data_IF_566163542693
#
_entry.id   IF_566163542693
#
_cell.length_a   1.000
_cell.length_b   1.000
_cell.length_c   1.000
_cell.angle_alpha   90.00
_cell.angle_beta   90.00
_cell.angle_gamma   90.00
#
_symmetry.space_group_name_H-M   'P 1'
#
loop_
_entity.id
_entity.type
_entity.pdbx_description
1 polymer ?
#
# COMPACT_ATOMS: atom_id res chain seq x y z
N UNK A 1 34.89 -27.15 -16.22
CA UNK A 1 35.05 -26.25 -15.11
C UNK A 1 36.76 -25.49 -14.79
N UNK A 2 37.35 -24.57 -14.91
CA UNK A 2 39.01 -24.36 -14.52
C UNK A 2 39.24 -24.50 -13.13
N UNK A 3 39.41 -25.55 -12.57
CA UNK A 3 39.68 -25.33 -11.05
C UNK A 3 40.65 -24.34 -10.40
N UNK A 4 41.41 -23.72 -11.29
CA UNK A 4 41.96 -22.29 -11.14
C UNK A 4 41.03 -21.15 -10.45
N UNK A 5 39.86 -21.26 -10.43
CA UNK A 5 38.94 -20.09 -10.26
C UNK A 5 37.99 -20.24 -8.99
N UNK A 6 38.04 -21.66 -8.38
CA UNK A 6 36.99 -21.50 -7.37
C UNK A 6 37.85 -21.16 -5.88
N UNK A 7 37.07 -20.23 -5.21
CA UNK A 7 37.66 -19.38 -4.45
C UNK A 7 37.43 -20.42 -2.89
N UNK A 8 38.92 -20.47 -2.40
CA UNK A 8 38.53 -21.76 -1.29
C UNK A 8 38.26 -20.49 -0.01
N UNK A 9 37.16 -21.38 0.67
CA UNK A 9 36.23 -20.79 1.82
C UNK A 9 36.50 -22.08 3.06
N UNK A 10 36.96 -21.70 4.33
CA UNK A 10 36.56 -22.51 5.10
C UNK A 10 35.47 -22.11 5.72
N UNK A 11 34.92 -23.46 6.59
CA UNK A 11 34.12 -23.34 7.33
C UNK A 11 34.18 -22.08 8.72
N UNK A 12 33.03 -21.89 8.90
CA UNK A 12 32.78 -20.48 9.98
C UNK A 12 33.07 -21.35 11.41
N UNK A 13 32.63 -22.71 11.29
CA UNK A 13 32.99 -23.16 12.47
C UNK A 13 34.16 -23.09 13.07
N UNK A 14 34.86 -22.89 12.21
CA UNK A 14 36.43 -23.27 12.15
C UNK A 14 37.40 -21.67 12.51
N UNK A 15 36.45 -20.78 12.09
CA UNK A 15 36.99 -19.63 12.79
C UNK A 15 36.85 -19.28 14.20
N UNK A 16 37.61 -19.97 15.47
CA UNK A 16 37.77 -19.44 16.90
C UNK A 16 38.40 -18.34 16.99
N UNK A 17 39.26 -17.44 16.25
CA UNK A 17 40.28 -16.73 16.19
C UNK A 17 39.51 -15.38 16.08
N UNK A 18 38.46 -15.11 15.18
CA UNK A 18 38.01 -13.59 14.78
C UNK A 18 36.50 -13.31 15.71
N UNK A 19 36.37 -11.92 15.64
CA UNK A 19 35.06 -11.79 16.31
C UNK A 19 34.20 -10.90 15.43
N UNK A 20 33.11 -11.01 15.48
CA UNK A 20 32.20 -10.34 14.28
C UNK A 20 32.48 -8.83 14.36
N UNK A 21 32.44 -8.20 13.85
CA UNK A 21 32.46 -7.02 13.30
C UNK A 21 31.63 -5.99 14.46
N UNK A 22 32.69 -5.13 15.12
CA UNK A 22 31.78 -4.04 15.79
C UNK A 22 30.98 -2.67 14.84
N UNK A 23 29.70 -2.27 15.32
CA UNK A 23 29.12 -1.50 14.62
C UNK A 23 29.27 -0.37 15.10
N UNK A 24 30.23 0.32 14.60
CA UNK A 24 30.75 1.76 15.30
C UNK A 24 29.81 3.18 14.33
N UNK A 25 29.24 2.73 13.73
CA UNK A 25 28.25 3.28 12.75
C UNK A 25 27.60 4.95 13.66
N UNK A 26 26.68 4.50 14.44
CA UNK A 26 25.68 4.92 15.43
C UNK A 26 26.69 5.16 16.81
N UNK A 27 25.90 6.34 17.14
CA UNK A 27 26.23 6.50 18.74
C UNK A 27 24.82 6.37 19.89
N UNK A 28 23.69 6.41 18.91
CA UNK A 28 22.30 6.69 19.66
C UNK A 28 21.15 6.47 18.94
N UNK A 29 19.97 6.02 19.54
CA UNK A 29 18.83 6.23 18.68
C UNK A 29 18.06 6.68 19.79
N UNK A 30 16.74 7.49 19.47
CA UNK A 30 15.30 7.55 20.24
C UNK A 30 14.38 7.40 19.23
N UNK A 31 13.39 6.86 19.90
CA UNK A 31 11.94 7.43 19.29
C UNK A 31 11.77 8.26 20.39
N UNK A 32 11.29 9.03 18.88
CA UNK A 32 10.29 10.34 19.01
C UNK A 32 8.48 10.24 18.51
N UNK A 33 8.00 11.18 19.74
CA UNK A 33 6.80 10.96 19.39
C UNK A 33 6.56 12.62 19.42
N UNK A 34 5.47 12.62 17.87
CA UNK A 34 4.75 14.11 17.29
C UNK A 34 3.45 13.89 17.28
N UNK A 35 2.86 14.78 18.31
CA UNK A 35 1.65 14.96 18.12
C UNK A 35 0.95 16.20 16.70
N UNK A 36 0.35 15.91 16.66
CA UNK A 36 -1.02 16.69 15.28
C UNK A 36 -0.17 17.94 16.18
N UNK A 37 -0.10 19.20 14.95
CA UNK A 37 -0.15 20.82 15.11
C UNK A 37 -2.06 20.70 14.52
N UNK A 38 -2.57 20.05 14.05
CA UNK A 38 -3.81 20.36 13.61
C UNK A 38 -5.17 19.88 15.09
N UNK A 39 -6.04 20.28 14.89
CA UNK A 39 -7.40 20.54 16.25
C UNK A 39 -7.74 18.74 15.36
N UNK A 40 -8.05 17.46 16.28
CA UNK A 40 -8.80 16.33 16.75
C UNK A 40 -10.14 16.27 16.51
N UNK A 41 -10.41 17.27 16.84
CA UNK A 41 -11.67 17.29 16.55
C UNK A 41 -12.72 17.72 15.43
N UNK A 42 -12.04 18.25 14.87
CA UNK A 42 -12.67 18.79 13.14
C UNK A 42 -12.46 17.63 12.52
N UNK A 43 -13.60 18.09 10.97
CA UNK A 43 -13.40 17.01 9.96
C UNK A 43 -12.11 17.22 9.10
N UNK A 44 -11.49 17.96 9.83
CA UNK A 44 -10.17 18.26 8.87
C UNK A 44 -9.11 17.17 8.58
N UNK A 45 -7.97 18.36 7.72
CA UNK A 45 -6.68 17.22 7.90
C UNK A 45 -5.95 17.22 9.25
N UNK A 46 -5.65 15.90 9.51
CA UNK A 46 -4.81 15.39 10.77
C UNK A 46 -3.06 15.88 9.92
N UNK A 47 -2.44 17.20 10.35
CA UNK A 47 -1.25 17.33 10.09
C UNK A 47 0.40 17.22 11.31
N UNK A 48 1.36 16.77 10.65
CA UNK A 48 2.33 16.55 11.73
C UNK A 48 3.55 17.42 10.86
N UNK A 49 4.37 17.95 11.85
CA UNK A 49 5.48 18.35 11.76
C UNK A 49 6.75 17.86 12.54
N UNK A 50 7.53 16.88 11.67
CA UNK A 50 9.03 16.57 11.84
C UNK A 50 10.04 17.05 11.69
N UNK A 51 10.61 18.33 12.60
CA UNK A 51 11.39 19.13 12.45
C UNK A 51 12.89 17.99 12.17
N UNK A 52 13.72 18.60 11.32
CA UNK A 52 14.85 18.08 10.73
C UNK A 52 16.45 18.43 11.85
N UNK A 53 16.59 17.78 13.12
CA UNK A 53 17.44 18.21 13.83
C UNK A 53 18.94 18.54 13.27
N UNK A 54 20.17 19.21 13.63
CA UNK A 54 21.37 19.21 12.82
C UNK A 54 22.24 18.55 13.22
N UNK A 55 22.00 17.38 14.22
CA UNK A 55 22.98 16.25 14.26
C UNK A 55 22.38 14.42 13.97
N UNK A 56 21.11 14.68 14.21
CA UNK A 56 20.39 13.61 13.91
C UNK A 56 20.09 13.13 12.65
N UNK A 57 19.53 11.66 12.25
CA UNK A 57 18.80 11.17 10.89
C UNK A 57 17.84 10.79 11.31
N UNK A 58 16.94 10.61 10.38
CA UNK A 58 15.53 9.82 10.95
C UNK A 58 15.73 8.38 10.04
N UNK A 59 15.64 7.48 10.71
CA UNK A 59 14.91 6.13 10.07
C UNK A 59 13.33 6.02 9.70
N UNK A 60 13.17 6.48 8.92
CA UNK A 60 12.14 6.74 7.89
C UNK A 60 11.50 5.09 7.56
N UNK A 61 11.76 3.76 7.72
CA UNK A 61 11.67 2.74 7.59
C UNK A 61 10.86 2.60 9.14
N UNK A 62 11.18 2.86 10.44
CA UNK A 62 10.27 2.72 11.59
C UNK A 62 9.39 3.96 11.86
N UNK A 63 8.97 4.82 11.12
CA UNK A 63 8.19 5.46 11.12
C UNK A 63 6.53 4.92 12.00
N UNK A 64 5.84 4.79 12.49
CA UNK A 64 4.36 4.60 12.85
C UNK A 64 3.63 5.52 13.10
N UNK A 65 2.32 5.44 12.59
CA UNK A 65 0.94 6.39 12.81
C UNK A 65 0.51 5.33 13.94
N UNK A 66 -0.31 5.92 14.88
CA UNK A 66 -0.78 5.48 16.24
C UNK A 66 -2.04 6.22 15.97
N UNK A 67 -2.75 5.76 16.13
CA UNK A 67 -4.78 6.03 16.17
C UNK A 67 -5.49 6.00 17.09
N UNK A 68 -6.09 6.40 17.81
CA UNK A 68 -6.84 6.01 19.05
C UNK A 68 -8.34 6.76 18.40
N UNK A 69 -9.32 5.67 18.04
CA UNK A 69 -11.06 6.04 17.90
C UNK A 69 -11.96 5.52 18.20
N UNK A 70 -13.17 6.12 18.36
CA UNK A 70 -14.65 5.57 19.00
C UNK A 70 -15.38 5.42 17.48
N UNK A 71 -16.13 4.14 17.50
CA UNK A 71 -17.11 4.38 16.87
C UNK A 71 -18.35 4.86 17.50
N UNK A 72 -19.25 5.59 17.06
CA UNK A 72 -20.19 6.05 17.91
C UNK A 72 -21.81 6.29 16.84
N UNK A 73 -22.88 6.36 17.41
CA UNK A 73 -24.04 6.93 16.47
C UNK A 73 -23.88 8.79 16.14
N UNK A 74 -24.50 9.09 15.32
CA UNK A 74 -24.11 10.66 15.34
C UNK A 74 -24.63 11.92 16.33
N UNK A 75 -25.56 11.08 17.29
CA UNK A 75 -26.24 11.55 18.19
C UNK A 75 -25.29 11.60 19.56
N UNK A 76 -24.11 10.80 19.14
CA UNK A 76 -23.41 10.39 20.27
C UNK A 76 -23.51 9.28 21.59
N UNK A 77 -24.70 8.97 21.14
CA UNK A 77 -24.87 7.54 21.81
C UNK A 77 -23.93 6.22 21.52
N UNK A 78 -23.83 5.61 22.71
CA UNK A 78 -22.93 4.32 21.96
C UNK A 78 -23.91 3.30 21.37
N UNK A 79 -22.91 2.53 20.59
CA UNK A 79 -23.43 1.06 19.95
C UNK A 79 -23.69 0.02 20.77
N UNK A 80 -24.92 -0.79 20.43
CA UNK A 80 -25.50 -1.84 20.97
C UNK A 80 -24.25 -3.17 20.45
N UNK A 81 -24.33 -4.27 21.73
CA UNK A 81 -23.20 -5.50 21.49
C UNK A 81 -23.48 -5.88 20.05
N UNK A 82 -24.29 -5.94 19.79
CA UNK A 82 -24.53 -6.47 18.37
C UNK A 82 -25.36 -5.86 17.38
N UNK A 83 -24.77 -4.26 17.51
CA UNK A 83 -24.80 -3.19 16.45
C UNK A 83 -24.40 -3.89 14.93
N UNK A 84 -25.32 -3.77 14.27
CA UNK A 84 -24.93 -3.98 12.31
C UNK A 84 -24.17 -3.25 11.85
N UNK A 85 -22.66 -2.57 12.29
CA UNK A 85 -21.66 -1.77 12.02
C UNK A 85 -20.59 -2.82 11.74
N UNK A 86 -19.70 -3.03 11.03
CA UNK A 86 -18.35 -3.60 11.27
C UNK A 86 -17.31 -2.30 9.95
N UNK A 87 -16.07 -1.93 11.07
CA UNK A 87 -15.26 -1.27 10.14
C UNK A 87 -14.34 -2.17 9.22
N UNK A 88 -14.48 -1.70 7.43
CA UNK A 88 -13.92 -2.03 6.21
C UNK A 88 -12.51 -2.74 6.88
N UNK A 89 -11.87 -3.48 5.92
CA UNK A 89 -10.45 -4.21 6.03
C UNK A 89 -9.48 -3.34 6.13
N UNK A 90 -8.51 -3.57 6.92
CA UNK A 90 -7.36 -2.63 6.97
C UNK A 90 -7.85 -1.16 7.85
N UNK A 91 -8.15 -0.93 8.32
CA UNK A 91 -9.53 0.21 9.21
C UNK A 91 -8.31 1.86 9.29
N UNK A 92 -6.75 0.91 10.07
CA UNK A 92 -5.78 2.25 10.62
C UNK A 92 -5.74 3.28 8.96
N UNK A 93 -5.59 2.57 7.63
CA UNK A 93 -5.47 3.41 6.30
C UNK A 93 -6.50 3.59 5.72
N UNK A 94 -7.99 3.01 6.20
CA UNK A 94 -9.07 3.37 5.08
C UNK A 94 -10.03 3.82 6.00
N UNK A 95 -9.25 5.13 7.10
CA UNK A 95 -9.47 5.90 8.08
C UNK A 95 -9.54 7.40 6.66
N UNK A 96 -8.28 7.27 5.91
CA UNK A 96 -7.69 8.11 5.41
C UNK A 96 -7.55 8.32 3.69
N UNK A 97 -8.23 9.22 2.84
CA UNK A 97 -8.10 8.96 1.52
C UNK A 97 -7.03 9.16 0.88
N UNK A 98 -6.42 10.02 0.99
CA UNK A 98 -4.85 10.80 1.05
C UNK A 98 -3.83 10.79 2.24
N UNK A 99 -2.48 10.68 1.76
CA UNK A 99 -2.08 11.03 2.88
C UNK A 99 -0.39 11.70 1.93
N UNK A 100 -0.50 12.81 2.51
CA UNK A 100 0.41 13.69 1.87
C UNK A 100 1.88 13.40 2.85
N UNK A 101 3.05 13.64 2.17
CA UNK A 101 4.04 14.00 2.71
C UNK A 101 5.03 14.83 1.96
N UNK A 102 5.57 16.16 2.75
CA UNK A 102 6.85 16.82 1.90
C UNK A 102 7.89 16.90 2.64
N UNK A 103 9.00 16.43 2.05
CA UNK A 103 10.76 16.92 2.34
C UNK A 103 10.86 18.72 1.97
N UNK A 104 10.93 18.99 3.16
CA UNK A 104 10.68 20.52 3.15
C UNK A 104 9.47 20.96 2.66
N UNK A 105 9.72 21.80 0.96
CA UNK A 105 8.89 22.53 0.20
C UNK A 105 8.13 21.29 -0.63
N UNK A 106 9.19 20.44 -0.73
CA UNK A 106 8.65 19.29 -2.17
C UNK A 106 8.13 18.19 -1.84
N UNK A 107 6.49 18.38 -2.51
CA UNK A 107 5.23 17.10 -2.36
C UNK A 107 6.32 15.95 -2.82
N UNK A 108 5.98 14.64 -2.20
CA UNK A 108 6.96 12.99 -2.80
C UNK A 108 5.76 12.56 -2.83
N UNK A 109 4.77 12.27 -2.43
CA UNK A 109 4.13 11.65 -2.47
C UNK A 109 2.78 11.91 -3.49
N UNK A 110 1.64 11.02 -4.08
CA UNK A 110 1.27 11.48 -5.25
C UNK A 110 -0.42 11.81 -4.75
N UNK A 111 -0.78 13.09 -5.13
CA UNK A 111 -1.70 13.71 -4.70
C UNK A 111 -3.35 13.69 -5.14
N UNK A 112 -3.37 12.12 -4.63
CA UNK A 112 -4.53 11.17 -5.61
C UNK A 112 -5.20 10.51 -3.97
N UNK A 113 -6.92 10.36 -3.98
CA UNK A 113 -7.91 10.02 -3.12
C UNK A 113 -8.24 8.65 -3.17
N UNK A 114 -6.70 8.16 -3.31
CA UNK A 114 -6.78 6.65 -3.47
C UNK A 114 -5.77 5.88 -2.45
N UNK A 115 -5.25 6.39 -1.53
CA UNK A 115 -4.38 5.73 -0.51
C UNK A 115 -5.44 4.85 -0.13
N UNK A 116 -6.15 4.53 0.54
CA UNK A 116 -6.93 3.14 0.75
C UNK A 116 -6.60 1.91 -0.16
N UNK A 117 -6.83 2.36 -1.29
CA UNK A 117 -6.53 1.36 -1.92
C UNK A 117 -5.20 0.70 -2.06
N UNK A 118 -4.10 1.87 -2.64
CA UNK A 118 -2.56 1.42 -2.32
C UNK A 118 -2.15 1.08 -1.04
N UNK A 119 -3.05 0.89 0.32
CA UNK A 119 -2.47 0.64 1.33
C UNK A 119 -2.41 -0.82 1.50
N UNK A 120 -4.04 -1.19 1.23
CA UNK A 120 -4.58 -2.17 0.55
C UNK A 120 -3.91 -3.83 -0.04
N UNK A 121 -3.79 -3.14 -1.39
CA UNK A 121 -3.18 -3.89 -2.48
C UNK A 121 -1.55 -4.09 -2.27
N UNK A 122 -0.99 -3.19 -1.55
CA UNK A 122 0.54 -3.46 -1.34
C UNK A 122 0.62 -4.57 -0.09
N UNK A 123 -0.69 -3.86 1.08
CA UNK A 123 -0.56 -5.20 1.95
C UNK A 123 -1.28 -6.37 1.85
N UNK A 124 -2.16 -6.75 1.34
CA UNK A 124 -2.51 -8.13 0.66
C UNK A 124 -1.32 -8.59 -0.21
N UNK A 125 -0.62 -8.05 -0.51
CA UNK A 125 0.23 -8.68 -2.00
C UNK A 125 1.87 -8.90 -1.69
N UNK A 126 1.92 -7.93 -0.51
CA UNK A 126 3.35 -8.22 -0.03
C UNK A 126 4.17 -8.90 1.38
N UNK A 127 2.45 -9.57 2.07
CA UNK A 127 2.49 -9.81 3.30
C UNK A 127 1.80 -11.22 2.83
N UNK A 128 2.85 -12.36 3.51
CA UNK A 128 2.22 -13.44 4.14
C UNK A 128 1.07 -13.72 5.02
N UNK A 129 0.59 -14.96 4.99
CA UNK A 129 -0.25 -15.22 6.27
C UNK A 129 -0.06 -15.02 7.37
N UNK A 130 1.01 -15.60 7.65
CA UNK A 130 1.54 -15.08 9.27
C UNK A 130 1.52 -14.09 9.73
N UNK A 131 2.03 -12.48 8.99
CA UNK A 131 1.77 -11.77 9.00
C UNK A 131 0.59 -10.83 9.35
N UNK A 132 -0.02 -11.41 8.42
CA UNK A 132 -1.65 -10.58 8.61
C UNK A 132 -2.37 -11.26 10.01
N UNK A 133 -1.58 -12.67 10.31
CA UNK A 133 -2.65 -13.34 11.11
C UNK A 133 -2.27 -12.18 12.64
N UNK A 134 -0.35 -11.81 12.77
CA UNK A 134 -0.04 -11.32 13.80
C UNK A 134 -0.08 -9.83 13.62
N UNK A 135 0.87 -9.42 13.33
CA UNK A 135 1.28 -7.80 13.52
C UNK A 135 0.58 -7.00 12.47
N UNK A 136 -0.44 -7.73 11.46
CA UNK A 136 -1.10 -6.78 10.85
C UNK A 136 -2.74 -6.69 11.24
N UNK A 137 -2.99 -8.02 12.48
CA UNK A 137 -3.63 -7.16 13.56
C UNK A 137 -3.80 -5.94 14.06
N UNK A 138 -2.83 -5.22 14.43
CA UNK A 138 -2.55 -3.93 14.76
C UNK A 138 -3.28 -2.60 14.01
N UNK A 139 -2.88 -2.91 12.95
CA UNK A 139 -3.66 -2.21 11.18
C UNK A 139 -5.45 -2.81 11.48
N UNK A 140 -5.74 -3.31 12.32
CA UNK A 140 -7.58 -4.07 11.85
C UNK A 140 -7.55 -5.19 10.81
N UNK A 141 -6.10 -5.49 10.24
CA UNK A 141 -6.45 -6.66 9.17
C UNK A 141 -6.91 -7.68 9.93
N UNK A 142 -7.99 -8.41 9.36
CA UNK A 142 -8.68 -9.21 8.96
C UNK A 142 -9.43 -9.52 7.82
N UNK A 143 -8.97 -10.72 6.87
CA UNK A 143 -9.43 -11.10 5.80
C UNK A 143 -11.05 -11.27 5.61
N UNK A 144 -11.57 -10.52 4.66
CA UNK A 144 -12.90 -11.02 4.17
C UNK A 144 -13.09 -12.29 4.06
N UNK A 145 -14.02 -13.17 4.50
CA UNK A 145 -14.17 -14.47 4.12
C UNK A 145 -15.28 -14.55 4.02
N UNK A 146 -15.79 -15.14 2.42
CA UNK A 146 -17.41 -15.04 1.82
C UNK A 146 -18.20 -14.26 1.48
N UNK A 147 -18.97 -13.58 2.19
CA UNK A 147 -20.51 -12.49 2.09
C UNK A 147 -19.32 -11.14 2.09
N UNK A 148 -18.75 -10.52 1.33
CA UNK A 148 -18.05 -9.11 1.34
C UNK A 148 -19.42 -7.79 1.88
N UNK A 149 -20.45 -7.86 1.07
CA UNK A 149 -21.64 -6.67 1.02
C UNK A 149 -22.50 -7.38 2.23
N UNK A 150 -22.14 -8.38 3.26
CA UNK A 150 -22.83 -8.60 4.54
C UNK A 150 -23.28 -7.57 5.44
N UNK A 151 -24.23 -6.94 5.92
CA UNK A 151 -24.12 -6.22 7.10
C UNK A 151 -24.34 -6.39 7.83
N UNK A 152 -24.60 -7.61 8.72
CA UNK A 152 -24.83 -7.82 10.04
C UNK A 152 -24.07 -8.76 10.40
N UNK A 153 -23.23 -8.47 10.97
CA UNK A 153 -21.77 -8.56 11.42
C UNK A 153 -22.05 -10.42 12.17
N UNK A 154 -23.41 -10.48 13.15
CA UNK A 154 -23.78 -11.47 13.76
C UNK A 154 -24.89 -11.91 13.81
N UNK A 155 -25.28 -11.97 12.52
CA UNK A 155 -26.30 -12.69 11.87
C UNK A 155 -25.78 -13.70 11.26
N UNK A 156 -26.80 -14.94 11.16
CA UNK A 156 -27.02 -16.27 11.38
C UNK A 156 -26.63 -16.96 9.85
N UNK A 157 -26.38 -15.81 9.00
CA UNK A 157 -26.27 -16.32 7.53
C UNK A 157 -24.64 -15.73 7.08
N UNK A 158 -23.78 -15.19 8.47
CA UNK A 158 -22.81 -14.47 7.58
C UNK A 158 -21.33 -15.08 8.07
N UNK A 159 -21.04 -15.43 6.96
CA UNK A 159 -19.90 -16.30 6.55
C UNK A 159 -18.64 -15.53 6.57
N UNK A 160 -18.67 -14.16 6.77
CA UNK A 160 -17.47 -13.47 6.76
C UNK A 160 -17.03 -13.16 8.62
N UNK A 161 -15.92 -14.32 8.59
CA UNK A 161 -15.35 -14.42 9.99
C UNK A 161 -14.94 -13.17 10.00
N UNK A 162 -14.16 -12.28 9.19
CA UNK A 162 -12.72 -10.99 8.89
C UNK A 162 -13.57 -10.02 9.54
N UNK A 163 -15.17 -10.08 8.70
CA UNK A 163 -16.14 -8.46 9.33
C UNK A 163 -16.44 -8.98 11.01
N UNK A 164 -16.72 -10.09 11.25
CA UNK A 164 -17.32 -10.35 12.51
C UNK A 164 -16.07 -9.57 13.47
N UNK A 165 -14.89 -10.67 13.38
CA UNK A 165 -14.03 -10.02 13.98
C UNK A 165 -13.59 -8.45 14.28
N UNK A 166 -14.13 -7.87 12.98
CA UNK A 166 -13.80 -6.51 12.91
C UNK A 166 -13.99 -5.29 13.47
N UNK A 167 -16.04 -6.25 13.81
CA UNK A 167 -17.10 -5.69 14.81
C UNK A 167 -16.75 -5.59 16.10
N UNK A 168 -16.49 -6.78 16.70
CA UNK A 168 -16.20 -7.05 17.85
C UNK A 168 -15.26 -6.04 18.77
N UNK A 169 -14.40 -5.11 17.74
CA UNK A 169 -13.42 -4.38 18.54
C UNK A 169 -14.03 -3.17 19.05
N UNK A 170 -15.24 -2.74 18.09
CA UNK A 170 -15.97 -1.31 18.34
C UNK A 170 -17.22 -1.64 18.86
N UNK A 171 -17.73 -2.76 19.23
CA UNK A 171 -18.45 -3.27 20.03
C UNK A 171 -18.90 -2.49 21.30
N UNK A 172 -19.92 -1.76 21.54
CA UNK A 172 -20.54 -0.58 22.68
C UNK A 172 -19.90 0.65 22.82
N UNK A 173 -19.21 0.79 21.52
CA UNK A 173 -18.43 2.17 21.43
C UNK A 173 -17.22 2.11 21.97
N UNK A 174 -16.43 0.49 22.15
CA UNK A 174 -15.46 0.55 22.82
C UNK A 174 -14.07 1.55 21.86
N UNK A 175 -13.00 2.17 22.81
CA UNK A 175 -12.23 2.59 22.23
C UNK A 175 -11.52 1.34 21.79
N UNK A 176 -10.93 1.96 20.16
CA UNK A 176 -9.79 1.45 19.43
C UNK A 176 -8.16 1.45 19.57
N UNK A 177 -7.59 1.10 19.56
CA UNK A 177 -6.46 1.74 19.19
C UNK A 177 -6.14 0.85 17.93
N UNK A 178 -4.56 1.67 17.31
CA UNK A 178 -4.61 1.61 15.97
C UNK A 178 -2.89 1.92 15.79
N UNK A 179 -2.07 1.11 15.36
CA UNK A 179 -1.04 1.37 15.40
C UNK A 179 -0.10 0.47 13.78
N UNK A 180 0.25 1.25 12.86
CA UNK A 180 0.95 0.77 11.58
C UNK A 180 1.45 1.57 11.02
N UNK A 181 2.91 1.30 9.95
CA UNK A 181 3.44 1.87 8.79
C UNK A 181 2.56 2.93 7.64
N UNK A 182 2.95 4.03 7.74
CA UNK A 182 2.04 4.24 6.61
C UNK A 182 2.70 4.05 5.18
N UNK A 183 1.72 3.83 4.20
CA UNK A 183 1.61 2.96 2.65
C UNK A 183 2.37 3.57 1.99
N UNK A 184 3.39 4.78 2.42
CA UNK A 184 4.18 6.23 1.57
C UNK A 184 5.54 5.22 0.99
N UNK A 185 5.56 5.32 -0.03
CA UNK A 185 7.00 5.06 -0.54
C UNK A 185 8.47 4.99 0.17
N UNK A 186 8.47 6.38 0.88
CA UNK A 186 9.53 7.08 1.25
C UNK A 186 10.00 6.31 2.49
N UNK A 187 9.01 5.81 3.39
CA UNK A 187 8.89 4.83 4.77
C UNK A 187 8.75 3.46 4.30
N UNK A 188 8.84 3.26 2.82
CA UNK A 188 9.38 1.48 2.63
C UNK A 188 10.64 1.25 2.02
N UNK A 189 11.95 2.93 2.45
CA UNK A 189 13.32 2.50 2.00
C UNK A 189 14.26 2.13 2.94
N UNK A 190 15.48 1.99 3.10
CA UNK A 190 16.23 1.53 3.80
C UNK A 190 17.11 2.52 4.54
N UNK A 191 17.16 3.78 3.74
CA UNK A 191 18.50 4.85 3.72
C UNK A 191 17.68 5.66 4.52
N UNK A 192 18.80 6.38 5.70
CA UNK A 192 18.11 7.05 6.70
C UNK A 192 18.02 8.54 6.19
N UNK A 193 17.12 9.34 6.46
CA UNK A 193 16.78 10.75 5.93
C UNK A 193 18.05 11.66 6.37
N UNK A 194 18.97 12.12 5.71
CA UNK A 194 19.79 12.62 6.00
C UNK A 194 19.41 14.33 7.40
N UNK A 195 20.00 14.78 8.07
CA UNK A 195 20.04 15.54 9.11
C UNK A 195 19.48 17.16 8.47
N UNK A 196 18.80 18.09 9.07
CA UNK A 196 18.59 19.39 8.06
C UNK A 196 17.19 19.49 7.13
N UNK A 197 16.18 17.95 6.89
CA UNK A 197 15.33 18.05 6.14
C UNK A 197 14.28 17.62 7.43
N UNK A 198 13.16 18.99 7.21
CA UNK A 198 12.01 18.65 7.63
C UNK A 198 11.19 17.79 6.84
N UNK A 199 10.08 16.99 7.58
CA UNK A 199 9.37 15.96 7.34
C UNK A 199 7.63 16.80 7.83
N UNK A 200 6.97 17.39 6.48
CA UNK A 200 5.46 17.07 6.87
C UNK A 200 4.77 16.43 6.39
N UNK A 201 3.47 15.42 7.00
CA UNK A 201 3.00 14.47 6.87
C UNK A 201 1.11 15.00 7.04
N UNK A 202 0.51 15.00 6.55
CA UNK A 202 -0.39 15.45 6.28
C UNK A 202 -1.35 13.96 6.00
N UNK A 203 -2.70 14.14 6.87
CA UNK A 203 -3.21 12.79 6.83
C UNK A 203 -4.70 13.44 6.39
N UNK A 204 -5.48 13.43 5.17
CA UNK A 204 -6.87 13.83 4.47
C UNK A 204 -8.14 12.76 4.79
N UNK A 205 -8.78 13.10 6.03
CA UNK A 205 -9.94 11.69 6.30
C UNK A 205 -10.97 11.36 5.11
N UNK A 206 -11.10 9.98 4.73
CA UNK A 206 -12.05 9.02 4.70
C UNK A 206 -13.27 10.17 4.69
N UNK A 207 -14.30 9.49 3.79
CA UNK A 207 -15.90 9.49 4.37
C UNK A 207 -16.36 8.02 5.19
N UNK A 208 -16.89 8.19 6.31
CA UNK A 208 -17.66 7.07 7.00
C UNK A 208 -17.93 6.08 6.26
N UNK A 209 -18.97 6.44 5.01
CA UNK A 209 -19.27 5.72 4.27
C UNK A 209 -18.40 4.78 3.56
N UNK A 210 -17.11 4.75 3.30
CA UNK A 210 -15.92 3.85 2.70
C UNK A 210 -15.46 3.24 3.92
N UNK A 211 -15.26 3.93 5.07
CA UNK A 211 -14.45 2.95 6.11
C UNK A 211 -15.62 2.20 7.04
N UNK A 212 -17.02 2.21 7.15
CA UNK A 212 -17.58 1.77 7.86
C UNK A 212 -18.81 0.74 6.98
N UNK A 213 -19.18 -0.03 6.84
CA UNK A 213 -20.26 -1.29 6.54
C UNK A 213 -21.06 -0.83 7.84
N UNK A 214 -22.70 -0.51 7.88
CA UNK A 214 -23.33 -0.68 8.34
C UNK A 214 -24.59 -0.52 7.44
N UNK A 215 -25.83 -1.38 8.43
CA UNK A 215 -27.17 -0.99 7.95
C UNK A 215 -28.18 0.11 8.42
N UNK A 216 -27.19 0.82 9.37
CA UNK A 216 -27.97 2.04 10.13
C UNK A 216 -26.75 2.74 9.35
N UNK A 217 -27.00 4.33 8.78
CA UNK A 217 -26.28 5.58 8.15
C UNK A 217 -26.06 6.27 9.39
N UNK A 218 -26.47 5.98 10.32
CA UNK A 218 -26.15 7.02 11.49
C UNK A 218 -25.16 6.50 12.62
N UNK A 219 -24.06 6.34 11.59
CA UNK A 219 -22.99 5.97 12.87
C UNK A 219 -21.45 7.02 12.14
N UNK A 220 -20.80 7.00 13.07
CA UNK A 220 -19.94 8.51 12.76
C UNK A 220 -18.53 7.78 13.30
N UNK A 221 -17.24 7.53 13.06
CA UNK A 221 -15.63 7.73 13.78
C UNK A 221 -15.30 8.75 14.07
N UNK A 222 -15.04 8.37 15.51
CA UNK A 222 -14.35 10.18 16.13
C UNK A 222 -12.95 9.72 16.27
N UNK A 223 -11.61 10.71 16.11
CA UNK A 223 -10.41 10.13 16.50
C UNK A 223 -10.11 10.84 17.42
N UNK A 224 -9.61 10.08 18.31
CA UNK A 224 -9.40 10.80 19.94
C UNK A 224 -8.21 11.20 20.40
N UNK A 225 -7.52 10.58 19.50
CA UNK A 225 -5.77 10.62 19.41
C UNK A 225 -5.18 10.19 18.15
N UNK A 226 -3.85 10.94 18.31
CA UNK A 226 -2.40 10.60 17.39
C UNK A 226 -1.68 10.93 17.30
N UNK A 227 -0.84 10.13 16.68
CA UNK A 227 0.63 10.71 16.81
C UNK A 227 1.42 9.93 15.99
N UNK A 228 2.73 10.64 15.26
CA UNK A 228 3.25 9.85 15.05
C UNK A 228 5.01 9.34 15.44
N UNK A 229 4.65 8.04 15.29
CA UNK A 229 6.42 7.75 15.83
C UNK A 229 7.74 7.61 14.96
N UNK A 230 8.71 8.37 15.76
CA UNK A 230 9.77 8.26 14.87
C UNK A 230 11.06 8.45 15.19
N UNK A 231 11.49 7.50 15.07
CA UNK A 231 13.14 7.12 15.00
C UNK A 231 14.39 8.05 14.72
N UNK A 232 14.88 8.76 15.32
CA UNK A 232 15.76 9.75 14.99
C UNK A 232 17.14 8.91 15.80
N UNK A 233 18.09 8.93 14.97
CA UNK A 233 19.74 8.23 15.19
C UNK A 233 20.62 9.23 14.44
N UNK A 234 21.18 9.45 15.52
CA UNK A 234 22.74 9.41 16.18
C UNK A 234 24.00 9.18 15.45
N UNK A 235 24.39 9.52 14.77
CA UNK A 235 25.74 9.27 13.49
C UNK A 235 27.01 8.78 14.05
N UNK A 236 27.88 8.47 13.72
CA UNK A 236 29.44 8.36 14.46
C UNK A 236 29.80 10.12 13.40
N UNK A 237 30.10 10.85 14.38
CA UNK A 237 30.82 11.95 13.55
C UNK A 237 31.95 11.91 12.10
N UNK A 238 32.35 10.99 12.45
CA UNK A 238 33.48 10.62 11.34
C UNK A 238 32.69 10.50 9.96
N UNK A 239 31.61 10.08 10.05
CA UNK A 239 30.28 9.74 9.26
C UNK A 239 30.07 10.39 8.14
N UNK A 240 29.26 11.45 9.14
CA UNK A 240 28.51 12.91 9.03
C UNK A 240 29.46 13.81 8.49
N UNK A 241 30.63 14.12 8.77
CA UNK A 241 32.09 14.55 8.53
C UNK A 241 32.04 14.22 6.67
N UNK A 242 31.78 12.77 6.71
CA UNK A 242 32.42 12.24 5.09
C UNK A 242 31.16 12.59 4.07
N UNK A 243 30.42 12.73 4.67
CA UNK A 243 28.33 12.81 4.46
C UNK A 243 29.09 14.56 3.68
N UNK A 244 29.02 15.59 4.64
CA UNK A 244 29.39 16.78 4.14
C UNK A 244 30.40 16.87 3.05
N UNK A 245 31.57 16.56 3.40
CA UNK A 245 32.47 16.14 2.18
C UNK A 245 31.86 15.83 0.86
N UNK A 246 31.40 15.21 0.57
CA UNK A 246 30.86 14.32 -0.22
C UNK A 246 29.46 15.21 -0.99
N UNK A 247 28.57 15.73 0.14
CA UNK A 247 28.09 17.06 -0.26
C UNK A 247 28.54 18.64 -0.68
N UNK A 248 29.48 18.67 -0.38
CA UNK A 248 30.68 19.74 -0.71
C UNK A 248 31.25 19.50 -2.17
N UNK A 249 31.71 18.76 -2.42
CA UNK A 249 31.95 18.20 -4.15
C UNK A 249 30.76 17.84 -4.92
N UNK A 250 29.69 18.60 -4.43
CA UNK A 250 28.29 18.73 -5.77
C UNK A 250 27.87 17.19 -5.44
N UNK A 251 28.26 16.54 -4.77
CA UNK A 251 27.66 15.31 -4.61
C UNK A 251 26.06 14.95 -4.17
N UNK A 252 25.29 14.75 -4.61
CA UNK A 252 23.55 14.80 -4.34
C UNK A 252 23.60 13.40 -3.25
N UNK A 253 22.53 13.41 -2.40
CA UNK A 253 22.12 12.02 -1.44
C UNK A 253 21.44 11.17 -2.31
N UNK A 254 21.20 9.80 -2.58
CA UNK A 254 20.28 9.18 -2.71
C UNK A 254 19.26 8.64 -1.96
N UNK A 255 18.14 8.43 -2.55
CA UNK A 255 17.05 7.43 -2.13
C UNK A 255 16.39 6.78 -2.88
N UNK A 256 16.54 5.62 -3.54
CA UNK A 256 15.89 4.98 -4.47
C UNK A 256 14.89 4.37 -4.06
N UNK A 257 13.74 4.55 -4.76
CA UNK A 257 12.10 4.20 -4.17
C UNK A 257 11.47 3.60 -5.13
N UNK A 258 10.40 2.48 -4.64
CA UNK A 258 9.28 2.06 -5.72
C UNK A 258 8.44 2.68 -5.68
N UNK A 259 8.23 3.54 -6.54
CA UNK A 259 7.13 4.70 -6.45
C UNK A 259 5.32 4.11 -6.87
N UNK A 260 4.69 4.00 -5.75
CA UNK A 260 3.31 3.27 -6.32
C UNK A 260 2.14 3.73 -6.20
N UNK A 261 1.06 4.33 -7.50
CA UNK A 261 0.00 4.94 -8.06
C UNK A 261 -0.71 4.10 -7.95
N UNK A 262 -1.67 4.27 -7.30
CA UNK A 262 -3.40 3.85 -7.96
C UNK A 262 -4.11 4.82 -8.80
N UNK A 263 -4.44 4.50 -9.81
CA UNK A 263 -5.28 5.46 -10.94
C UNK A 263 -6.58 4.35 -10.60
N UNK A 264 -7.64 4.93 -11.42
CA UNK A 264 -9.02 4.41 -11.57
C UNK A 264 -9.93 5.19 -12.64
N UNK A 265 -10.39 4.11 -13.17
CA UNK A 265 -11.26 4.26 -14.82
C UNK A 265 -12.68 3.53 -14.14
N UNK A 266 -13.69 4.48 -14.55
CA UNK A 266 -15.20 4.30 -14.77
C UNK A 266 -15.48 3.63 -15.85
N UNK A 267 -16.24 2.68 -15.48
CA UNK A 267 -16.97 1.55 -16.69
C UNK A 267 -18.08 1.40 -16.78
N UNK A 268 -19.01 2.33 -17.32
CA UNK A 268 -20.38 2.39 -17.48
C UNK A 268 -21.45 0.98 -17.39
N UNK A 269 -22.68 0.67 -16.80
CA UNK A 269 -23.26 -0.16 -16.98
C UNK A 269 -23.75 -0.50 -18.13
N UNK A 270 -24.13 -1.93 -18.25
CA UNK A 270 -24.33 -2.28 -19.80
C UNK A 270 -23.24 -2.86 -20.34
N UNK A 271 -21.72 -2.30 -20.43
CA UNK A 271 -21.25 -2.21 -21.18
C UNK A 271 -20.47 -3.40 -21.22
N UNK A 272 -20.27 -4.24 -22.81
CA UNK A 272 -19.31 -5.35 -22.90
C UNK A 272 -17.96 -5.56 -23.35
N UNK A 273 -17.22 -3.94 -23.42
CA UNK A 273 -16.06 -4.29 -23.71
C UNK A 273 -15.59 -2.32 -23.00
N UNK A 274 -14.22 -2.48 -22.52
CA UNK A 274 -13.93 -1.25 -22.75
C UNK A 274 -12.31 -1.57 -23.00
N UNK A 275 -11.71 0.16 -23.42
CA UNK A 275 -11.08 -0.02 -24.16
C UNK A 275 -10.05 1.74 -23.37
N UNK A 276 -9.09 1.58 -23.12
CA UNK A 276 -8.32 2.93 -22.68
C UNK A 276 -7.07 2.74 -23.14
N UNK A 277 -6.52 3.83 -24.08
CA UNK A 277 -6.03 4.13 -24.97
C UNK A 277 -4.19 4.68 -23.47
N UNK A 278 -4.74 5.61 -23.25
CA UNK A 278 -4.08 6.07 -22.35
C UNK A 278 -3.90 5.58 -20.62
N UNK A 279 -3.64 4.43 -20.05
CA UNK A 279 -3.83 3.73 -18.84
C UNK A 279 -2.66 4.43 -17.85
N UNK A 280 -1.58 4.67 -18.38
CA UNK A 280 -0.43 5.17 -18.22
C UNK A 280 -0.02 5.86 -19.38
N UNK A 281 0.35 7.37 -19.12
CA UNK A 281 1.22 8.12 -20.12
C UNK A 281 2.58 8.25 -19.53
N UNK A 282 3.46 8.36 -20.19
CA UNK A 282 5.04 8.77 -19.49
C UNK A 282 5.73 7.38 -19.44
N UNK A 283 6.55 7.66 -18.04
CA UNK A 283 6.92 6.32 -17.78
C UNK A 283 6.21 4.89 -17.78
N UNK A 284 6.73 3.88 -18.28
CA UNK A 284 5.80 2.62 -18.29
C UNK A 284 6.24 1.69 -17.25
N UNK A 285 4.94 1.42 -16.22
CA UNK A 285 5.34 1.15 -14.78
C UNK A 285 5.91 -0.28 -14.62
N UNK A 286 7.09 -0.82 -13.27
CA UNK A 286 7.35 -1.83 -13.47
C UNK A 286 6.59 -2.97 -13.32
N UNK A 287 5.53 -3.12 -12.63
CA UNK A 287 4.69 -4.03 -12.46
C UNK A 287 2.96 -3.16 -12.20
N UNK A 288 2.40 -3.78 -12.77
CA UNK A 288 0.66 -3.17 -12.64
C UNK A 288 -0.23 -4.10 -12.24
N UNK A 289 -0.96 -4.01 -11.25
CA UNK A 289 -2.00 -4.92 -10.71
C UNK A 289 -3.36 -3.93 -11.16
N UNK A 290 -4.49 -4.66 -11.50
CA UNK A 290 -5.66 -4.43 -11.97
C UNK A 290 -6.73 -5.31 -11.31
N UNK A 291 -7.66 -4.65 -11.14
CA UNK A 291 -9.09 -5.16 -10.58
C UNK A 291 -10.28 -3.84 -10.22
N UNK A 292 -11.32 -4.66 -10.25
CA UNK A 292 -12.28 -4.22 -10.74
C UNK A 292 -13.40 -4.16 -9.40
N UNK A 293 -14.27 -2.66 -9.08
CA UNK A 293 -15.09 -2.90 -8.29
C UNK A 293 -16.31 -2.71 -8.21
N UNK A 294 -17.05 -2.16 -7.74
CA UNK A 294 -18.53 -1.92 -7.74
C UNK A 294 -18.19 -0.11 -7.90
N UNK A 295 -18.85 0.76 -8.49
CA UNK A 295 -18.61 2.22 -8.79
C UNK A 295 -18.73 2.92 -6.88
N UNK A 296 -20.10 2.86 -6.36
CA UNK A 296 -21.17 3.09 -5.25
C UNK A 296 -19.97 2.56 -4.37
N UNK A 297 -19.34 1.77 -3.94
CA UNK A 297 -18.10 1.35 -3.33
C UNK A 297 -16.81 1.85 -2.95
N UNK A 298 -16.47 2.01 -4.49
CA UNK A 298 -15.50 3.45 -4.87
C UNK A 298 -15.77 4.68 -4.03
N UNK A 299 -16.52 5.26 -4.57
CA UNK A 299 -16.98 6.54 -3.75
C UNK A 299 -17.09 7.05 -2.15
N UNK A 300 -17.71 5.38 -1.51
CA UNK A 300 -18.23 5.36 -0.40
C UNK A 300 -19.11 4.89 -0.52
N UNK A 301 -19.81 3.45 0.19
CA UNK A 301 -21.02 3.19 0.39
C UNK A 301 -21.17 2.54 1.78
N UNK A 302 -22.01 2.47 2.62
CA UNK A 302 -22.06 1.98 4.22
C UNK A 302 -22.74 0.21 3.88
N UNK A 303 -23.43 0.43 2.23
CA UNK A 303 -23.79 -1.20 1.54
C UNK A 303 -22.91 -2.22 1.11
N UNK A 304 -21.72 -1.51 0.53
CA UNK A 304 -20.57 -2.28 0.28
C UNK A 304 -19.42 -2.25 0.33
N UNK A 305 -18.78 -3.39 0.30
CA UNK A 305 -17.64 -3.22 0.52
C UNK A 305 -16.64 -2.95 -0.61
N UNK A 306 -15.70 -1.75 -0.19
CA UNK A 306 -14.85 -0.97 -1.14
C UNK A 306 -13.72 -2.11 -2.07
N UNK A 307 -13.50 -3.53 -0.87
CA UNK A 307 -12.12 -4.07 -1.32
C UNK A 307 -12.94 -5.37 -1.78
N UNK A 308 -14.01 -5.02 -1.99
CA UNK A 308 -14.61 -6.28 -2.96
C UNK A 308 -13.71 -6.22 -4.75
N UNK A 309 -13.21 -7.17 -4.83
CA UNK A 309 -12.85 -7.14 -6.35
C UNK A 309 -12.95 -8.15 -6.89
N UNK A 310 -14.18 -8.32 -8.04
CA UNK A 310 -15.05 -9.20 -8.83
C UNK A 310 -14.41 -9.60 -10.14
N UNK A 311 -14.61 -10.31 -10.49
CA UNK A 311 -14.29 -11.23 -12.04
C UNK A 311 -15.37 -10.07 -13.20
N UNK A 312 -16.74 -9.81 -12.64
CA UNK A 312 -17.89 -9.41 -13.67
C UNK A 312 -17.69 -10.29 -15.16
N UNK A 313 -17.62 -11.48 -14.59
CA UNK A 313 -17.37 -12.67 -15.79
C UNK A 313 -16.47 -12.01 -16.90
N UNK A 314 -15.41 -11.07 -16.42
CA UNK A 314 -14.31 -10.87 -17.78
C UNK A 314 -13.86 -12.21 -18.66
N UNK A 315 -13.99 -12.04 -20.20
CA UNK A 315 -13.30 -13.26 -20.84
C UNK A 315 -11.86 -12.60 -21.47
N UNK A 316 -11.69 -11.08 -21.36
CA UNK A 316 -10.51 -11.28 -22.46
C UNK A 316 -9.73 -9.63 -21.68
N UNK A 317 -8.52 -9.99 -21.34
CA UNK A 317 -7.84 -8.99 -20.92
C UNK A 317 -6.30 -9.09 -21.33
N UNK A 318 -5.96 -8.08 -21.78
CA UNK A 318 -4.73 -7.66 -22.66
C UNK A 318 -3.96 -6.12 -22.28
N UNK A 319 -2.65 -6.04 -21.83
CA UNK A 319 -1.88 -5.06 -22.11
C UNK A 319 -1.14 -4.66 -23.39
N UNK A 320 -1.10 -3.31 -23.61
CA UNK A 320 -0.15 -3.00 -24.85
C UNK A 320 0.64 -2.04 -24.51
N UNK A 321 1.97 -2.11 -24.85
CA UNK A 321 2.67 -0.50 -24.99
C UNK A 321 3.06 0.19 -25.81
N UNK A 322 2.33 -0.53 -27.10
CA UNK A 322 2.52 -0.51 -28.97
C UNK A 322 3.38 -1.69 -29.75
N UNK A 323 4.46 -1.77 -28.78
CA UNK A 323 5.72 -2.72 -29.54
C UNK A 323 5.21 -4.11 -28.37
N UNK A 324 4.68 -4.33 -27.32
CA UNK A 324 4.52 -5.53 -26.94
C UNK A 324 3.00 -5.21 -26.47
N UNK A 325 2.46 -7.25 -26.44
CA UNK A 325 1.41 -7.25 -25.74
C UNK A 325 1.74 -7.97 -23.99
N UNK A 326 1.03 -7.62 -23.06
CA UNK A 326 1.35 -8.18 -21.83
C UNK A 326 -0.27 -8.64 -21.61
N UNK A 327 -0.04 -10.00 -20.83
CA UNK A 327 0.91 -11.21 -21.14
C UNK A 327 0.95 -11.40 -22.96
N UNK A 328 1.81 -11.81 -23.32
CA UNK A 328 2.10 -11.81 -24.78
C UNK A 328 1.25 -12.63 -25.50
N UNK A 329 -0.09 -13.73 -24.97
CA UNK A 329 -1.20 -13.92 -25.14
C UNK A 329 -2.28 -13.25 -24.45
N UNK A 330 -3.14 -12.55 -24.88
CA UNK A 330 -4.05 -11.94 -23.73
C UNK A 330 -4.44 -13.22 -23.10
N UNK A 331 -5.12 -12.75 -21.52
CA UNK A 331 -5.92 -13.85 -20.69
C UNK A 331 -7.42 -13.79 -21.54
N UNK A 332 -7.92 -15.04 -21.56
CA UNK A 332 -9.03 -15.71 -21.94
C UNK A 332 -10.01 -16.02 -20.95
N UNK A 333 -10.18 -15.89 -19.56
CA UNK A 333 -10.33 -16.84 -18.75
C UNK A 333 -12.22 -16.57 -18.96
N UNK A 334 -12.79 -17.70 -18.38
CA UNK A 334 -14.05 -18.32 -18.41
C UNK A 334 -14.56 -18.94 -17.16
N UNK A 335 -15.15 -18.01 -16.35
CA UNK A 335 -15.44 -18.12 -15.01
C UNK A 335 -16.59 -19.03 -15.15
N UNK A 336 -17.58 -19.52 -15.65
CA UNK A 336 -18.51 -20.37 -15.88
C UNK A 336 -18.11 -21.84 -16.01
N UNK A 337 -17.24 -21.60 -16.81
CA UNK A 337 -16.64 -22.92 -16.85
C UNK A 337 -15.43 -23.81 -15.81
N UNK A 338 -15.08 -22.88 -14.92
CA UNK A 338 -13.74 -22.69 -14.22
C UNK A 338 -13.09 -22.77 -14.90
N UNK A 339 -12.67 -22.09 -16.01
CA UNK A 339 -11.05 -22.34 -16.69
C UNK A 339 -10.89 -20.62 -16.37
N UNK A 340 -10.08 -20.25 -15.38
CA UNK A 340 -9.61 -18.97 -14.81
C UNK A 340 -8.14 -19.23 -14.14
N UNK A 341 -7.42 -20.39 -14.68
CA UNK A 341 -6.40 -21.47 -13.70
C UNK A 341 -4.85 -20.16 -13.94
N UNK A 342 -5.14 -19.77 -15.71
CA UNK A 342 -3.76 -18.92 -16.03
C UNK A 342 -4.20 -17.63 -15.41
N UNK A 343 -5.46 -16.93 -15.04
CA UNK A 343 -5.50 -15.45 -14.97
C UNK A 343 -5.43 -15.44 -13.12
N UNK A 344 -5.44 -16.40 -12.26
CA UNK A 344 -5.21 -16.60 -11.02
C UNK A 344 -3.89 -16.67 -11.11
N UNK A 345 -2.49 -17.59 -12.19
CA UNK A 345 -1.43 -17.62 -11.72
C UNK A 345 -0.70 -16.43 -12.11
N UNK A 346 -1.27 -15.58 -12.74
CA UNK A 346 -0.51 -14.13 -13.42
C UNK A 346 -0.36 -13.69 -11.92
N UNK A 347 -1.33 -13.60 -10.71
CA UNK A 347 -0.88 -13.08 -9.46
C UNK A 347 0.18 -13.49 -8.54
N UNK A 348 0.31 -14.34 -9.05
CA UNK A 348 1.77 -15.06 -8.27
C UNK A 348 3.07 -15.10 -9.16
N UNK A 349 3.12 -14.72 -10.53
CA UNK A 349 3.92 -14.36 -11.92
C UNK A 349 4.31 -13.13 -11.36
N UNK A 350 3.05 -12.31 -11.79
CA UNK A 350 3.07 -10.90 -11.70
C UNK A 350 3.52 -9.96 -10.19
N UNK A 351 3.29 -11.14 -9.27
CA UNK A 351 4.42 -10.18 -7.95
C UNK A 351 5.27 -11.10 -7.36
N UNK A 352 6.07 -11.68 -8.18
CA UNK A 352 7.37 -12.84 -7.88
C UNK A 352 7.16 -13.65 -7.07
N UNK A 353 6.00 -14.12 -6.37
CA UNK A 353 5.29 -14.92 -5.41
C UNK A 353 5.79 -16.59 -6.18
N UNK A 354 6.03 -16.55 -7.39
CA UNK A 354 5.73 -17.61 -7.87
C UNK A 354 7.28 -18.52 -7.45
N UNK A 355 6.34 -19.89 -7.48
CA UNK A 355 7.91 -21.08 -7.03
C UNK A 355 8.49 -20.43 -5.65
N UNK A 356 7.90 -20.10 -4.73
CA UNK A 356 8.67 -19.33 -3.48
C UNK A 356 7.91 -20.04 -2.47
N UNK A 357 8.44 -20.17 -1.26
CA UNK A 357 7.45 -20.55 -0.11
C UNK A 357 7.14 -19.28 0.83
N UNK A 358 7.33 -18.19 0.20
CA UNK A 358 6.04 -16.98 0.44
C UNK A 358 5.32 -16.71 -0.54
N UNK A 359 4.02 -16.52 0.11
CA UNK A 359 3.10 -16.33 -0.55
C UNK A 359 2.11 -15.36 -0.32
N UNK A 360 1.45 -14.30 -1.06
CA UNK A 360 0.08 -13.53 -0.46
C UNK A 360 -1.25 -14.19 -0.10
N UNK A 361 -0.94 -15.53 0.20
CA UNK A 361 -2.23 -16.30 1.23
C UNK A 361 -3.58 -16.41 0.12
N UNK A 362 -3.29 -15.54 -1.07
CA UNK A 362 -5.00 -15.66 -2.05
C UNK A 362 -5.03 -17.07 -2.27
N UNK A 363 -6.02 -17.59 -1.73
CA UNK A 363 -6.51 -18.77 -2.48
C UNK A 363 -7.74 -18.93 -3.36
N UNK A 364 -7.64 -20.45 -4.67
CA UNK A 364 -8.12 -20.29 -5.25
C UNK A 364 -9.51 -19.82 -5.46
N UNK A 365 -10.16 -20.18 -4.66
CA UNK A 365 -11.51 -20.07 -4.14
C UNK A 365 -11.48 -18.03 -3.95
N UNK A 366 -10.85 -17.91 -2.74
CA UNK A 366 -11.16 -16.45 -2.49
C UNK A 366 -10.75 -15.66 -4.21
N UNK A 367 -9.99 -15.91 -4.59
CA UNK A 367 -9.75 -15.22 -6.30
C UNK A 367 -11.21 -14.79 -7.30
N UNK A 368 -11.83 -16.49 -6.74
CA UNK A 368 -13.17 -15.89 -7.27
C UNK A 368 -14.04 -14.91 -6.90
N UNK A 369 -14.12 -14.82 -5.26
CA UNK A 369 -14.68 -14.84 -4.53
C UNK A 369 -14.02 -13.28 -3.40
N UNK A 370 -14.26 -12.25 -4.44
CA UNK A 370 -13.22 -10.69 -3.67
C UNK A 370 -12.35 -10.52 -3.85
N UNK A 371 -11.61 -11.27 -3.90
CA UNK A 371 -10.23 -11.43 -4.45
C UNK A 371 -9.52 -11.16 -6.41
N UNK A 372 -10.33 -10.97 -6.75
CA UNK A 372 -9.57 -11.32 -8.40
C UNK A 372 -8.81 -9.80 -9.07
N UNK A 373 -7.87 -10.29 -8.88
CA UNK A 373 -6.69 -9.38 -9.44
C UNK A 373 -5.98 -10.02 -10.50
N UNK A 374 -5.79 -9.04 -11.30
CA UNK A 374 -4.44 -9.53 -12.05
C UNK A 374 -3.16 -8.95 -12.18
N UNK A 375 -2.36 -9.16 -11.72
CA UNK A 375 -0.78 -8.64 -11.99
C UNK A 375 -0.46 -8.95 -13.13
N UNK A 376 0.80 -8.05 -13.47
CA UNK A 376 1.88 -8.24 -14.74
C UNK A 376 2.88 -7.23 -14.52
N UNK A 377 4.47 -8.34 -14.35
CA UNK A 377 5.68 -7.79 -14.28
C UNK A 377 5.86 -7.27 -16.24
N UNK A 378 6.08 -5.85 -16.35
CA UNK A 378 6.53 -5.14 -17.06
C UNK A 378 7.64 -5.22 -17.58
N UNK A 379 9.06 -5.87 -16.78
CA UNK A 379 10.35 -5.57 -16.69
C UNK A 379 10.85 -6.89 -17.36
N UNK A 380 11.92 -6.64 -18.32
CA UNK A 380 12.56 -7.64 -19.24
C UNK A 380 12.94 -9.10 -18.69
N UNK A 381 13.11 -9.07 -17.25
CA UNK A 381 14.24 -9.73 -16.53
C UNK A 381 12.91 -10.33 -15.71
N UNK A 382 11.84 -9.87 -15.26
CA UNK A 382 10.78 -10.63 -14.55
C UNK A 382 11.14 -11.19 -12.98
N UNK A 383 12.33 -10.17 -12.59
CA UNK A 383 12.93 -10.38 -11.52
C UNK A 383 12.61 -9.63 -10.17
N UNK A 384 13.10 -9.93 -8.76
CA UNK A 384 13.05 -8.37 -7.91
C UNK A 384 14.31 -8.73 -7.13
N UNK A 385 15.22 -8.51 -8.17
CA UNK A 385 16.55 -7.98 -8.16
C UNK A 385 16.97 -7.05 -6.78
N UNK A 386 18.31 -6.36 -6.60
CA UNK A 386 18.64 -5.62 -6.00
C UNK A 386 18.78 -3.96 -7.14
N UNK A 387 18.91 -4.26 -8.40
CA UNK A 387 19.22 -3.30 -9.45
C UNK A 387 18.04 -2.61 -9.66
N UNK A 388 17.86 -1.40 -10.78
CA UNK A 388 17.03 -0.70 -11.67
C UNK A 388 16.53 -1.24 -12.56
N UNK A 389 15.68 -1.59 -13.18
CA UNK A 389 15.69 -1.63 -14.41
C UNK A 389 15.94 -0.36 -15.15
N UNK A 390 16.17 -0.46 -16.65
CA UNK A 390 16.27 1.28 -17.38
C UNK A 390 14.64 1.26 -17.85
N UNK A 391 14.54 2.44 -17.80
CA UNK A 391 13.58 3.20 -17.22
C UNK A 391 12.85 3.63 -18.98
N UNK A 392 11.57 3.03 -19.37
CA UNK A 392 11.06 3.11 -20.65
C UNK A 392 9.41 4.14 -20.75
N UNK A 393 10.08 4.95 -21.96
CA UNK A 393 9.04 5.65 -21.85
C UNK A 393 7.71 5.76 -22.55
N UNK A 394 6.37 5.56 -23.02
CA UNK A 394 5.55 5.12 -23.48
C UNK A 394 4.00 5.83 -22.98
N UNK A 395 3.12 4.79 -24.07
CA UNK A 395 1.64 4.62 -23.04
C UNK A 395 1.54 3.34 -23.22
N UNK A 396 0.85 3.05 -22.45
CA UNK A 396 0.24 1.59 -22.22
C UNK A 396 -1.42 1.92 -22.47
N UNK A 397 -1.60 0.93 -23.19
CA UNK A 397 -3.32 0.66 -23.63
C UNK A 397 -3.60 -0.44 -22.73
N UNK A 398 -4.98 -0.28 -22.50
CA UNK A 398 -5.91 -1.71 -21.51
C UNK A 398 -7.27 -2.26 -22.96
N UNK A 399 -7.05 -3.10 -22.85
CA UNK A 399 -8.34 -3.61 -23.45
C UNK A 399 -8.85 -4.91 -22.61
N UNK A 400 -10.36 -4.60 -22.46
CA UNK A 400 -10.70 -5.87 -21.33
C UNK A 400 -12.21 -5.87 -21.91
N UNK A 401 -12.17 -7.06 -22.27
CA UNK A 401 -14.22 -7.78 -22.51
C UNK A 401 -14.66 -8.47 -21.09
N UNK A 402 -15.60 -8.29 -21.06
CA UNK A 402 -16.73 -8.88 -20.42
C UNK A 402 -17.80 -9.83 -20.81
N UNK A 403 -17.62 -10.84 -20.80
CA UNK A 403 -19.42 -11.78 -21.34
C UNK A 403 -20.13 -11.71 -21.31
N UNK A 404 -20.65 -11.03 -20.20
CA UNK A 404 -21.90 -10.38 -19.69
C UNK A 404 -21.62 -9.01 -19.42
N UNK A 405 -23.27 -7.92 -19.96
CA UNK A 405 -22.82 -6.62 -19.87
C UNK A 405 -23.06 -6.79 -18.43
N UNK A 406 -22.28 -5.13 -18.30
CA UNK A 406 -21.94 -4.97 -16.86
C UNK A 406 -23.47 -4.66 -15.65
N UNK A 407 -23.21 -5.27 -14.71
CA UNK A 407 -25.36 -5.41 -14.19
C UNK A 407 -25.02 -3.83 -13.61
N UNK A 408 -24.31 -3.12 -13.18
CA UNK A 408 -23.76 -1.57 -12.44
C UNK A 408 -22.27 -1.48 -13.46
N UNK A 409 -22.39 0.04 -13.13
CA UNK A 409 -21.05 0.83 -12.76
C UNK A 409 -19.70 0.66 -12.04
N UNK A 410 -18.75 0.40 -12.91
CA UNK A 410 -17.73 -0.73 -12.31
C UNK A 410 -16.47 0.51 -12.09
N UNK A 411 -15.21 0.36 -11.04
CA UNK A 411 -14.07 1.08 -11.25
C UNK A 411 -13.22 0.20 -11.96
N UNK A 412 -11.99 0.15 -12.80
CA UNK A 412 -11.07 -0.20 -12.90
C UNK A 412 -9.86 0.04 -12.12
N UNK A 413 -10.06 -0.45 -10.93
CA UNK A 413 -8.45 0.03 -10.06
C UNK A 413 -7.16 -0.38 -10.54
N UNK A 414 -6.13 0.09 -10.57
CA UNK A 414 -4.92 -0.29 -11.26
C UNK A 414 -3.81 0.54 -10.39
N UNK A 415 -3.14 -0.30 -10.01
CA UNK A 415 -2.18 -0.37 -9.06
C UNK A 415 -0.71 -0.33 -10.13
N UNK A 416 -0.25 0.76 -10.29
CA UNK A 416 1.10 0.63 -11.01
C UNK A 416 2.35 0.76 -9.96
N UNK A 417 3.26 0.17 -10.06
CA UNK A 417 4.92 0.52 -9.58
C UNK A 417 6.02 0.94 -10.28
N UNK A 418 7.14 1.86 -10.20
CA UNK A 418 8.03 2.63 -10.95
C UNK A 418 9.37 2.36 -9.94
N UNK A 419 10.03 2.10 -10.62
CA UNK A 419 11.59 2.49 -10.26
C UNK A 419 11.78 3.92 -10.26
N UNK A 420 11.93 5.19 -8.71
CA UNK A 420 12.47 6.20 -9.21
C UNK A 420 13.32 6.24 -8.05
N UNK A 421 13.51 7.69 -8.01
CA UNK A 421 14.74 8.58 -7.35
C UNK A 421 14.52 9.56 -6.55
N UNK A 422 14.75 9.96 -5.33
CA UNK A 422 14.69 11.23 -4.83
C UNK A 422 15.98 11.52 -4.50
N UNK A 423 16.65 12.56 -4.92
CA UNK A 423 17.46 13.23 -4.16
C UNK A 423 17.77 14.85 -3.48
N UNK A 424 18.91 14.82 -2.48
CA UNK A 424 18.82 15.87 -1.39
C UNK A 424 20.24 16.11 -2.09
N UNK A 425 20.31 17.77 -2.72
CA UNK A 425 21.63 18.39 -2.53
C UNK A 425 22.21 19.01 -1.06
N UNK A 426 23.23 19.57 -1.56
CA UNK A 426 24.40 20.18 -0.64
C UNK A 426 23.20 21.55 0.68
N UNK A 427 22.05 22.12 -0.52
CA UNK A 427 21.47 23.38 0.43
C UNK A 427 20.14 22.21 0.99
N UNK A 428 20.19 21.06 1.00
CA UNK A 428 18.87 20.21 1.21
C UNK A 428 17.65 20.50 0.22
N UNK A 429 17.69 20.83 -0.64
CA UNK A 429 16.81 21.16 -1.59
C UNK A 429 16.33 19.36 -2.49
N UNK A 430 15.36 18.98 -2.25
CA UNK A 430 15.12 18.10 -2.83
C UNK A 430 14.42 18.05 -3.96
N UNK A 431 14.87 17.16 -4.82
CA UNK A 431 15.03 16.60 -6.21
C UNK A 431 14.59 15.65 -6.38
N UNK A 432 13.01 15.61 -7.19
CA UNK A 432 13.15 14.22 -7.57
C UNK A 432 12.66 14.00 -9.23
N UNK A 433 13.15 12.72 -10.01
CA UNK A 433 12.93 12.20 -11.16
C UNK A 433 11.50 12.07 -11.50
N UNK A 434 10.42 12.44 -10.60
CA UNK A 434 8.81 12.51 -11.13
C UNK A 434 8.03 13.24 -10.62
N UNK A 435 7.40 13.14 -11.17
CA UNK A 435 6.07 14.27 -11.07
C UNK A 435 4.72 13.93 -9.55
N UNK A 436 4.51 15.03 -8.68
CA UNK A 436 3.72 14.61 -7.64
C UNK A 436 2.20 14.53 -7.83
N UNK A 437 1.73 15.30 -9.10
CA UNK A 437 0.90 15.39 -9.43
C UNK A 437 -0.28 14.46 -9.94
#
# INVERSE_FOLDING_TARGET
MNANKLCECSKVELDLFSVPPLNTSMERSNQCIYHPISSLSDSGPIEFNVSGSSDEYIDLGRTMLYIKLQVTKKNGESLEDTAKVAPVNLLLHSLFSQIDIKLRDTLITPSVHTYPYKAYLETLLSYGTDAKESQLSSELWNADVGGFNVLDPYGDTNNNTGMKNRASYIAKSKTLELMGRPHCDIFLQDRYLINGVDMYVKLIRSNEMFHLMSADENVVTKILDAHLHVRKVKIHPTIALQHGKLLDQGTTIKYPIRRSIVSSFTIPTGNLSFNKENVVSGQIPRRIVIGFVNNAAFNGSFKINPFNFQHYHLDYLSLNTGSQNFPSQALKPDFENEDYMRSYMTLFEGTGMLNTDRGHGVTRQQFLNGYTLYAFDLTPDMCEGSHLDPIKYGNLRMEVHFKKALPHTINAVIFSEYDNLIQIDRARNVITDFTSS
#
